data_IF_790400728202
#
_entry.id   IF_790400728202
#
_cell.length_a   1.000
_cell.length_b   1.000
_cell.length_c   1.000
_cell.angle_alpha   90.00
_cell.angle_beta   90.00
_cell.angle_gamma   90.00
#
_symmetry.space_group_name_H-M   'P 1'
#
loop_
_entity.id
_entity.type
_entity.pdbx_description
1 polymer ?
#
# COMPACT_ATOMS: atom_id res chain seq x y z
N UNK A 1 -46.87 23.84 -12.81
CA UNK A 1 -48.03 23.83 -11.79
C UNK A 1 -47.12 22.61 -10.91
N UNK A 2 -47.62 22.05 -9.49
CA UNK A 2 -48.17 21.23 -8.84
C UNK A 2 -46.75 19.93 -8.71
N UNK A 3 -45.91 20.32 -8.59
CA UNK A 3 -45.64 19.25 -7.18
C UNK A 3 -46.06 18.15 -6.78
N UNK A 4 -44.76 16.75 -6.78
CA UNK A 4 -45.24 15.65 -5.64
C UNK A 4 -45.67 14.21 -6.52
N UNK A 5 -44.94 13.82 -6.80
CA UNK A 5 -45.63 12.02 -6.51
C UNK A 5 -44.81 11.06 -5.43
N UNK A 6 -45.42 10.55 -4.62
CA UNK A 6 -44.46 9.96 -3.83
C UNK A 6 -45.48 8.51 -3.00
N UNK A 7 -44.87 7.51 -2.27
CA UNK A 7 -45.63 6.18 -1.63
C UNK A 7 -46.41 4.96 -2.82
N UNK A 8 -46.34 4.22 -1.99
CA UNK A 8 -45.75 3.54 -1.08
C UNK A 8 -46.07 1.54 -1.73
N UNK A 9 -45.39 0.72 -1.20
CA UNK A 9 -46.14 -0.52 -0.80
C UNK A 9 -47.15 -1.46 -1.56
N UNK A 10 -47.39 -2.63 -1.92
CA UNK A 10 -48.44 -3.62 -1.86
C UNK A 10 -47.78 -4.88 -1.59
N UNK A 11 -47.57 -5.56 -0.56
CA UNK A 11 -47.23 -7.00 -0.20
C UNK A 11 -48.83 -7.89 -0.24
N UNK A 12 -48.58 -9.11 -0.78
CA UNK A 12 -49.27 -10.27 -0.45
C UNK A 12 -48.92 -11.65 -0.76
N UNK A 13 -48.86 -12.45 -0.08
CA UNK A 13 -48.44 -13.92 0.90
C UNK A 13 -49.36 -15.10 0.42
N UNK A 14 -48.73 -15.83 1.37
CA UNK A 14 -48.70 -17.68 1.64
C UNK A 14 -49.52 -18.32 0.71
N UNK A 15 -49.76 -19.44 0.47
CA UNK A 15 -49.54 -21.55 -0.43
C UNK A 15 -47.74 -21.40 -0.42
N UNK A 16 -47.30 -21.83 0.78
CA UNK A 16 -47.62 -22.94 1.63
C UNK A 16 -47.99 -24.30 1.19
N UNK A 17 -47.60 -25.47 0.38
CA UNK A 17 -47.98 -26.65 0.00
C UNK A 17 -46.06 -27.28 0.55
N UNK A 18 -46.86 -28.85 1.29
CA UNK A 18 -45.86 -29.44 2.06
C UNK A 18 -46.24 -31.26 1.92
N UNK A 19 -45.27 -32.32 1.67
CA UNK A 19 -45.74 -33.19 1.70
C UNK A 19 -44.29 -33.85 2.16
N UNK A 20 -44.57 -34.66 3.43
CA UNK A 20 -43.83 -35.49 4.16
C UNK A 20 -41.98 -35.80 3.42
N UNK A 21 -41.46 -36.24 4.37
CA UNK A 21 -40.53 -37.85 3.96
C UNK A 21 -39.11 -37.58 4.19
N UNK A 22 -38.57 -37.60 5.93
CA UNK A 22 -37.94 -37.72 6.21
C UNK A 22 -36.98 -38.75 5.45
N UNK A 23 -35.95 -39.02 4.60
CA UNK A 23 -34.79 -40.19 4.53
C UNK A 23 -33.22 -39.81 4.55
N UNK A 24 -32.52 -40.64 4.47
CA UNK A 24 -31.43 -40.34 4.32
C UNK A 24 -30.57 -39.77 3.81
N UNK A 25 -29.59 -38.68 4.54
CA UNK A 25 -28.86 -37.32 4.13
C UNK A 25 -27.50 -37.67 3.48
N UNK A 26 -26.82 -36.49 3.17
CA UNK A 26 -25.28 -36.72 2.87
C UNK A 26 -24.46 -35.67 3.82
N UNK A 27 -23.58 -36.34 4.72
CA UNK A 27 -22.83 -35.14 5.85
C UNK A 27 -21.82 -34.32 5.07
N UNK A 28 -22.18 -33.43 4.34
CA UNK A 28 -21.06 -32.53 4.21
C UNK A 28 -20.21 -31.93 4.64
N UNK A 29 -19.07 -33.00 4.93
CA UNK A 29 -17.69 -32.50 5.69
C UNK A 29 -16.59 -32.30 4.84
N UNK A 30 -16.45 -31.07 5.15
CA UNK A 30 -15.26 -30.28 4.34
C UNK A 30 -15.43 -29.44 3.15
N UNK A 31 -14.55 -28.73 2.90
CA UNK A 31 -13.76 -28.14 3.53
C UNK A 31 -13.66 -26.69 3.53
N UNK A 32 -13.31 -25.54 4.72
CA UNK A 32 -13.32 -24.46 4.65
C UNK A 32 -12.03 -23.84 4.03
N UNK A 33 -12.20 -23.54 2.67
CA UNK A 33 -11.18 -22.89 1.36
C UNK A 33 -10.98 -21.52 1.94
N UNK A 34 -10.70 -21.13 2.86
CA UNK A 34 -9.81 -19.66 3.51
C UNK A 34 -9.32 -19.33 2.21
N UNK A 35 -9.16 -18.63 1.21
CA UNK A 35 -8.40 -18.34 0.40
C UNK A 35 -7.45 -16.98 1.24
N UNK A 36 -6.65 -17.56 2.07
CA UNK A 36 -5.27 -16.87 2.86
C UNK A 36 -4.13 -16.39 1.94
N UNK A 37 -5.29 -15.41 0.73
CA UNK A 37 -3.97 -14.12 -0.04
C UNK A 37 -3.02 -13.69 1.06
N UNK A 38 -2.40 -14.08 1.47
CA UNK A 38 -0.90 -13.79 2.13
C UNK A 38 -0.38 -13.06 1.54
N UNK A 39 -0.40 -11.35 1.83
CA UNK A 39 0.64 -10.47 1.41
C UNK A 39 2.18 -10.58 1.20
N UNK A 40 2.62 -10.83 0.27
CA UNK A 40 4.16 -11.43 -0.24
C UNK A 40 4.52 -10.41 -0.26
N UNK A 41 5.05 -9.88 0.89
CA UNK A 41 6.27 -8.79 0.51
C UNK A 41 7.56 -9.21 -0.05
N UNK A 42 7.97 -8.37 -1.04
CA UNK A 42 9.15 -8.90 -2.15
C UNK A 42 10.16 -8.75 -1.58
N UNK A 43 11.28 -9.95 -1.82
CA UNK A 43 12.38 -10.14 -1.10
C UNK A 43 13.15 -10.46 -2.76
N UNK A 44 14.00 -9.19 -2.59
CA UNK A 44 14.99 -9.31 -4.08
C UNK A 44 16.26 -9.92 -3.86
N UNK A 45 16.45 -10.34 -4.91
CA UNK A 45 17.90 -11.33 -5.04
C UNK A 45 18.86 -10.00 -5.00
N UNK A 46 20.14 -10.98 -5.23
CA UNK A 46 21.46 -9.64 -5.96
C UNK A 46 21.07 -9.16 -6.78
N UNK A 47 21.14 -10.19 -7.94
CA UNK A 47 21.18 -9.56 -9.49
C UNK A 47 19.69 -8.50 -9.78
N UNK A 48 18.79 -9.07 -8.92
CA UNK A 48 17.47 -7.61 -8.71
C UNK A 48 18.07 -6.41 -8.00
N UNK A 49 18.51 -6.45 -7.06
CA UNK A 49 19.50 -5.05 -6.57
C UNK A 49 20.61 -4.76 -7.48
N UNK A 50 21.17 -4.98 -7.72
CA UNK A 50 21.71 -4.69 -9.16
C UNK A 50 21.17 -4.01 -10.39
N UNK A 51 20.41 -4.59 -10.59
CA UNK A 51 19.34 -3.62 -11.74
C UNK A 51 18.57 -2.80 -10.97
N UNK A 52 18.27 -2.65 -9.87
CA UNK A 52 17.66 -1.46 -9.14
C UNK A 52 19.21 -0.24 -8.72
N UNK A 53 19.95 -0.86 -8.02
CA UNK A 53 21.33 0.47 -8.48
C UNK A 53 21.48 1.01 -9.67
N UNK A 54 21.95 0.02 -10.32
CA UNK A 54 22.49 0.20 -11.81
C UNK A 54 21.28 1.01 -12.38
N UNK A 55 20.02 0.94 -12.35
CA UNK A 55 18.42 2.26 -12.90
C UNK A 55 18.51 3.16 -11.85
N UNK A 56 19.36 3.97 -10.63
CA UNK A 56 19.09 4.36 -9.92
C UNK A 56 19.64 5.88 -10.54
N UNK A 57 18.90 6.63 -9.96
CA UNK A 57 19.46 8.60 -9.88
C UNK A 57 20.58 8.11 -8.96
N UNK A 58 21.62 9.39 -8.80
CA UNK A 58 22.86 9.29 -8.38
C UNK A 58 22.80 9.52 -6.65
N UNK A 59 21.93 9.76 -6.66
CA UNK A 59 21.71 9.75 -4.82
C UNK A 59 21.46 8.53 -4.31
N UNK A 60 20.70 7.97 -4.60
CA UNK A 60 20.31 6.24 -4.72
C UNK A 60 21.11 5.36 -5.10
N UNK A 61 21.55 5.52 -6.18
CA UNK A 61 22.86 5.04 -6.73
C UNK A 61 24.30 4.89 -5.54
N UNK A 62 24.58 5.84 -5.36
CA UNK A 62 25.28 5.62 -4.05
C UNK A 62 24.96 5.39 -2.89
N UNK A 63 24.09 5.02 -2.45
CA UNK A 63 23.40 4.36 -1.34
C UNK A 63 23.18 3.34 -1.37
N UNK A 64 22.97 2.61 -2.70
CA UNK A 64 23.21 1.26 -2.89
C UNK A 64 24.33 0.65 -3.09
N UNK A 65 25.28 1.38 -3.10
CA UNK A 65 26.67 0.75 -3.54
C UNK A 65 27.03 -0.83 -3.27
N UNK A 66 26.66 -1.34 -1.93
CA UNK A 66 27.06 -2.42 -1.31
C UNK A 66 25.07 -3.32 -1.44
N UNK A 67 24.47 -2.86 -1.73
CA UNK A 67 23.14 -3.31 -2.02
C UNK A 67 22.76 -4.01 -0.60
N UNK A 68 23.32 -2.92 0.37
CA UNK A 68 22.10 -2.84 1.56
C UNK A 68 21.48 -1.94 2.07
N UNK A 69 20.97 -1.22 2.73
CA UNK A 69 20.25 -0.28 3.33
C UNK A 69 20.52 -0.33 4.78
N UNK A 70 21.15 -0.01 5.52
CA UNK A 70 21.47 0.60 6.70
C UNK A 70 19.82 1.58 7.34
N UNK A 71 20.13 1.48 8.87
CA UNK A 71 19.07 2.56 9.34
C UNK A 71 19.59 3.79 9.45
N UNK A 72 20.31 4.12 8.29
CA UNK A 72 21.24 5.69 8.57
C UNK A 72 20.64 6.27 7.12
N UNK A 73 20.90 5.27 6.18
CA UNK A 73 21.39 5.69 4.40
C UNK A 73 19.25 6.17 4.53
N UNK A 74 18.48 5.22 5.14
CA UNK A 74 17.24 5.21 4.64
C UNK A 74 16.74 6.46 5.64
N UNK A 75 16.98 6.69 6.29
CA UNK A 75 16.44 8.16 7.20
C UNK A 75 16.95 9.29 6.57
N UNK A 76 18.35 9.20 5.74
CA UNK A 76 18.58 10.20 5.02
C UNK A 76 17.85 10.62 3.62
N UNK A 77 17.88 9.32 3.40
CA UNK A 77 16.67 9.37 2.00
C UNK A 77 15.61 9.67 2.72
N UNK A 78 14.48 9.54 3.20
CA UNK A 78 13.50 10.24 3.89
C UNK A 78 13.41 11.09 3.75
N UNK A 79 14.98 12.12 4.55
CA UNK A 79 15.33 13.32 4.80
C UNK A 79 15.33 14.08 3.62
N UNK A 80 15.69 13.46 2.82
CA UNK A 80 15.94 14.20 1.16
C UNK A 80 14.55 13.97 0.49
N UNK A 81 13.83 13.12 0.40
CA UNK A 81 12.07 13.11 0.13
C UNK A 81 11.96 14.12 0.92
N UNK A 82 11.39 14.17 2.17
CA UNK A 82 11.14 15.12 2.99
C UNK A 82 11.36 17.10 2.68
N UNK A 83 12.32 16.89 2.31
CA UNK A 83 13.23 18.26 1.88
C UNK A 83 12.84 18.58 0.37
N UNK A 84 13.19 17.73 -0.54
CA UNK A 84 12.21 17.96 -1.90
C UNK A 84 10.98 18.11 -1.80
N UNK A 85 10.28 17.83 -1.12
CA UNK A 85 8.79 17.93 -1.08
C UNK A 85 8.53 19.32 -0.12
N UNK A 86 9.28 19.90 0.54
CA UNK A 86 9.25 20.80 1.53
C UNK A 86 9.32 22.05 0.04
N UNK A 87 10.76 21.91 -0.48
CA UNK A 87 11.30 23.24 -1.30
C UNK A 87 10.13 23.17 -2.79
N UNK A 88 9.38 22.18 -2.86
CA UNK A 88 8.61 22.35 -3.62
C UNK A 88 7.24 23.38 -2.86
N UNK A 89 7.67 23.65 -1.74
CA UNK A 89 6.32 24.28 -1.43
C UNK A 89 5.21 23.85 -0.97
N UNK A 90 5.62 22.37 -0.26
CA UNK A 90 4.12 21.72 0.74
C UNK A 90 4.84 21.92 2.24
N UNK A 91 3.87 21.57 2.69
CA UNK A 91 3.65 21.66 4.40
C UNK A 91 4.40 20.31 4.74
N UNK A 92 5.24 20.16 5.46
CA UNK A 92 5.62 18.91 5.93
C UNK A 92 5.61 18.46 7.36
N UNK A 93 4.84 17.28 8.04
CA UNK A 93 5.19 17.26 8.91
C UNK A 93 6.54 16.58 9.79
N UNK A 94 6.78 15.95 11.16
CA UNK A 94 7.90 15.53 11.54
C UNK A 94 8.27 13.99 10.51
N UNK A 95 9.36 13.14 10.46
CA UNK A 95 9.30 12.30 10.19
C UNK A 95 8.86 11.05 11.15
N UNK A 96 7.75 10.11 11.13
CA UNK A 96 7.02 9.36 11.86
C UNK A 96 7.69 7.80 11.66
N UNK A 97 7.58 7.09 12.95
CA UNK A 97 7.97 5.83 12.96
C UNK A 97 6.21 4.74 12.05
N UNK A 98 6.05 4.36 11.10
CA UNK A 98 5.26 3.61 10.99
C UNK A 98 5.81 2.32 10.52
N UNK A 99 5.49 1.10 12.00
CA UNK A 99 6.20 0.18 11.91
C UNK A 99 7.50 -0.69 11.55
N UNK A 100 7.91 -0.76 10.74
CA UNK A 100 9.62 -1.07 9.78
C UNK A 100 9.85 0.12 9.34
N UNK A 101 8.83 1.25 8.90
CA UNK A 101 9.08 2.01 7.71
C UNK A 101 8.92 3.80 8.34
N UNK A 102 9.88 4.46 7.99
CA UNK A 102 9.20 6.20 8.47
C UNK A 102 8.81 6.40 7.36
N UNK A 103 7.57 7.17 7.70
CA UNK A 103 6.53 8.06 7.18
C UNK A 103 6.71 9.58 7.46
N UNK A 104 5.81 10.10 6.23
CA UNK A 104 5.91 11.78 6.37
C UNK A 104 4.63 12.45 6.04
N UNK A 105 4.05 13.13 7.29
CA UNK A 105 2.56 13.72 6.40
C UNK A 105 3.19 15.13 5.62
N UNK A 106 2.02 15.32 4.84
CA UNK A 106 2.23 16.35 3.90
C UNK A 106 0.87 17.21 3.78
N UNK A 107 1.03 18.22 3.42
CA UNK A 107 -0.49 19.78 3.33
C UNK A 107 -0.08 20.52 2.78
N UNK A 108 -1.01 20.98 1.78
CA UNK A 108 -0.93 21.37 0.60
C UNK A 108 -2.42 22.78 0.67
N UNK A 109 -1.84 24.05 0.28
CA UNK A 109 -2.04 25.38 0.63
C UNK A 109 -2.58 26.00 -0.85
N UNK A 110 -2.48 25.62 -1.47
CA UNK A 110 -2.84 26.18 -2.85
C UNK A 110 -3.91 26.62 -3.95
N UNK A 111 -4.32 27.13 -4.36
CA UNK A 111 -5.64 27.69 -4.81
C UNK A 111 -6.36 26.47 -6.24
N UNK A 112 -5.63 25.23 -5.88
CA UNK A 112 -5.97 24.15 -6.69
C UNK A 112 -5.49 22.75 -6.08
N UNK A 113 -5.83 21.50 -6.47
CA UNK A 113 -5.75 20.52 -5.89
C UNK A 113 -3.95 20.38 -6.19
N UNK A 114 -3.24 19.64 -5.37
CA UNK A 114 -2.11 19.38 -5.80
C UNK A 114 -1.64 18.32 -6.88
N UNK A 115 -0.27 18.78 -7.33
CA UNK A 115 0.32 17.39 -8.32
C UNK A 115 0.81 16.68 -7.50
N UNK A 116 0.28 15.06 -7.78
CA UNK A 116 0.85 14.10 -7.31
C UNK A 116 1.91 13.82 -7.66
N UNK A 117 2.64 14.58 -9.05
CA UNK A 117 3.67 14.93 -9.79
C UNK A 117 4.58 15.11 -8.52
N UNK A 118 4.57 16.15 -7.77
CA UNK A 118 5.58 16.09 -7.01
C UNK A 118 5.79 15.21 -6.19
N UNK A 119 5.04 14.59 -5.57
CA UNK A 119 5.04 13.81 -4.41
C UNK A 119 5.98 12.66 -5.01
N UNK A 120 5.32 11.97 -6.16
CA UNK A 120 6.14 10.67 -7.04
C UNK A 120 7.92 11.44 -7.34
N UNK A 121 7.73 12.76 -7.81
CA UNK A 121 8.82 12.61 -8.30
C UNK A 121 10.29 12.77 -7.29
N UNK A 122 9.90 13.48 -6.29
CA UNK A 122 10.27 13.15 -4.82
C UNK A 122 11.07 11.80 -4.38
N UNK A 123 9.63 11.36 -4.59
CA UNK A 123 9.84 9.71 -4.45
C UNK A 123 10.84 8.98 -4.93
N UNK A 124 10.88 9.02 -6.27
CA UNK A 124 11.32 8.33 -7.55
C UNK A 124 12.99 8.75 -7.82
N UNK A 125 12.99 10.08 -6.93
CA UNK A 125 14.87 10.80 -7.08
C UNK A 125 15.37 10.12 -5.83
N UNK A 126 14.69 9.73 -4.78
CA UNK A 126 15.44 9.79 -3.23
C UNK A 126 14.62 8.41 -2.88
N UNK A 127 14.09 7.84 -3.07
CA UNK A 127 13.49 6.72 -2.25
C UNK A 127 13.15 5.36 -2.74
N UNK A 128 12.69 5.39 -4.25
CA UNK A 128 12.07 4.04 -4.82
C UNK A 128 12.63 2.59 -4.73
N UNK A 129 13.97 2.72 -5.22
CA UNK A 129 14.88 1.60 -4.76
C UNK A 129 15.19 1.21 -3.33
N UNK A 130 15.57 2.43 -2.50
CA UNK A 130 15.99 2.54 -1.10
C UNK A 130 15.14 2.14 -0.37
N UNK A 131 13.97 2.58 -0.47
CA UNK A 131 12.78 1.94 0.16
C UNK A 131 12.68 0.55 -0.23
N UNK A 132 12.26 0.09 -1.40
CA UNK A 132 11.86 -1.24 -1.53
C UNK A 132 13.02 -2.05 -0.90
N UNK A 133 14.57 -1.82 -1.43
CA UNK A 133 15.14 -2.70 -0.71
C UNK A 133 15.58 -2.67 1.19
N UNK A 134 15.04 -1.50 1.35
CA UNK A 134 14.85 -1.40 2.67
C UNK A 134 13.94 -1.87 3.93
N UNK A 135 12.95 -2.33 3.02
CA UNK A 135 11.24 -3.49 3.07
C UNK A 135 11.68 -4.55 3.40
N UNK A 136 12.40 -5.04 1.89
CA UNK A 136 12.47 -6.46 1.81
C UNK A 136 13.98 -7.02 3.05
N UNK A 137 14.84 -6.27 2.95
CA UNK A 137 15.85 -6.83 4.01
C UNK A 137 15.34 -7.10 5.36
N UNK A 138 14.29 -6.45 5.53
CA UNK A 138 13.65 -6.35 7.14
C UNK A 138 12.65 -7.46 7.06
N UNK A 139 11.88 -8.24 6.11
CA UNK A 139 10.71 -9.04 5.63
C UNK A 139 11.24 -10.23 5.10
N UNK A 140 12.37 -10.64 4.62
CA UNK A 140 12.95 -11.60 4.83
C UNK A 140 12.71 -12.63 6.50
N UNK A 141 12.12 -13.81 6.02
CA UNK A 141 12.12 -14.29 6.94
C UNK A 141 13.38 -15.20 7.95
N UNK A 142 13.53 -15.14 9.09
CA UNK A 142 14.73 -16.30 9.20
C UNK A 142 14.75 -17.87 9.07
N UNK A 143 15.93 -18.19 8.33
CA UNK A 143 16.15 -19.33 8.30
C UNK A 143 16.29 -20.13 9.62
#
# INVERSE_FOLDING_TARGET
MVTTGSRMDAARSLGQDAPRGNRSGVAAVGWAALLLTGCTVPSFSEDEKLEMRDSAGAFQGAILEDLVVSATEYRDAVGATRACVQDKGWGVGPIEQDGKQLGLQSSFTGDGPPSDDVMRDCYDEYLTFVGSIWVSQRTSPTR
#
